data_IF_542216650911
#
_entry.id   IF_542216650911
#
_cell.length_a   1.000
_cell.length_b   1.000
_cell.length_c   1.000
_cell.angle_alpha   90.00
_cell.angle_beta   90.00
_cell.angle_gamma   90.00
#
_symmetry.space_group_name_H-M   'P 1'
#
loop_
_entity.id
_entity.type
_entity.pdbx_description
1 polymer ?
#
# COMPACT_ATOMS: atom_id res chain seq x y z
N UNK A 1 -23.68 23.71 -3.45
CA UNK A 1 -23.48 22.20 -3.61
C UNK A 1 -21.60 22.03 -3.86
N UNK A 2 -20.50 22.08 -2.90
CA UNK A 2 -19.74 21.64 -3.46
C UNK A 2 -18.83 20.92 -2.12
N UNK A 3 -19.17 19.57 -2.41
CA UNK A 3 -18.12 18.70 -2.15
C UNK A 3 -17.29 18.00 -2.71
N UNK A 4 -16.71 19.06 -3.29
CA UNK A 4 -14.94 19.05 -3.39
C UNK A 4 -13.95 18.77 -2.82
N UNK A 5 -13.89 20.03 -2.06
CA UNK A 5 -12.57 20.26 -1.34
C UNK A 5 -12.00 19.31 -0.01
N UNK A 6 -13.28 18.76 0.54
CA UNK A 6 -12.54 17.62 1.64
C UNK A 6 -12.24 16.33 0.77
N UNK A 7 -12.65 16.08 -0.28
CA UNK A 7 -11.92 14.92 -0.86
C UNK A 7 -10.50 15.30 -1.35
N UNK A 8 -10.81 16.35 -1.65
CA UNK A 8 -9.00 16.96 -2.48
C UNK A 8 -8.30 16.98 -1.02
N UNK A 9 -8.35 17.46 0.08
CA UNK A 9 -7.67 17.55 1.05
C UNK A 9 -7.34 15.93 1.86
N UNK A 10 -8.57 15.44 1.70
CA UNK A 10 -8.18 13.65 2.59
C UNK A 10 -7.22 13.51 1.04
N UNK A 11 -7.09 13.49 -0.14
CA UNK A 11 -6.20 12.80 -1.03
C UNK A 11 -4.99 13.24 -0.91
N UNK A 12 -4.77 15.03 -0.42
CA UNK A 12 -3.23 15.45 -0.64
C UNK A 12 -2.82 14.95 0.96
N UNK A 13 -3.91 15.01 2.37
CA UNK A 13 -3.14 14.49 3.22
C UNK A 13 -2.87 13.22 3.11
N UNK A 14 -3.63 11.83 2.59
CA UNK A 14 -3.12 10.49 1.97
C UNK A 14 -1.73 11.02 1.61
N UNK A 15 -1.30 11.06 -0.02
CA UNK A 15 -0.65 11.51 -0.62
C UNK A 15 0.91 11.69 0.09
N UNK A 16 0.65 12.92 1.08
CA UNK A 16 1.58 13.25 2.12
C UNK A 16 2.21 11.99 3.09
N UNK A 17 1.30 11.86 3.28
CA UNK A 17 1.92 10.19 4.40
C UNK A 17 2.61 9.55 3.64
N UNK A 18 2.17 8.99 2.51
CA UNK A 18 2.98 8.14 1.77
C UNK A 18 4.09 8.21 1.38
N UNK A 19 4.74 9.70 0.96
CA UNK A 19 5.32 10.43 0.95
C UNK A 19 6.47 10.30 1.94
N UNK A 20 6.19 10.22 3.23
CA UNK A 20 6.56 10.47 4.44
C UNK A 20 7.33 9.50 4.39
N UNK A 21 6.34 8.51 4.30
CA UNK A 21 6.16 6.50 4.51
C UNK A 21 7.49 5.92 3.96
N UNK A 22 7.33 6.32 2.29
CA UNK A 22 8.30 6.02 1.25
C UNK A 22 9.61 6.78 1.57
N UNK A 23 9.93 8.02 1.70
CA UNK A 23 10.75 8.58 2.31
C UNK A 23 11.89 7.68 3.42
N UNK A 24 10.90 7.31 4.02
CA UNK A 24 11.73 6.46 5.76
C UNK A 24 12.05 5.10 5.08
N UNK A 25 11.51 4.29 4.31
CA UNK A 25 11.51 3.35 3.86
C UNK A 25 12.66 3.31 3.40
N UNK A 26 13.22 4.34 2.36
CA UNK A 26 14.32 4.59 0.93
C UNK A 26 15.68 5.07 2.07
N UNK A 27 15.51 5.72 3.69
CA UNK A 27 16.16 6.13 4.34
C UNK A 27 16.65 4.80 5.44
N UNK A 28 15.74 3.74 5.73
CA UNK A 28 16.09 3.15 6.53
C UNK A 28 16.80 1.90 5.28
N UNK A 29 16.50 1.09 4.04
CA UNK A 29 16.82 0.07 3.26
C UNK A 29 16.79 1.29 2.18
N UNK A 30 18.38 0.94 1.75
CA UNK A 30 19.21 1.93 0.19
C UNK A 30 19.23 0.74 -0.68
N UNK A 31 17.18 0.22 -0.88
CA UNK A 31 17.60 -0.10 -2.15
C UNK A 31 16.09 -0.78 -2.11
N UNK A 32 15.33 -1.75 -3.60
CA UNK A 32 14.81 -2.43 -3.63
C UNK A 32 14.59 -3.48 -2.49
N UNK A 33 13.65 -3.47 -2.01
CA UNK A 33 12.94 -4.43 -0.90
C UNK A 33 13.45 -5.68 -1.90
N UNK A 34 14.44 -6.53 -1.17
CA UNK A 34 15.20 -7.94 -1.57
C UNK A 34 14.57 -8.96 -0.28
N UNK A 35 13.95 -9.72 -0.90
CA UNK A 35 12.92 -11.10 -0.52
C UNK A 35 14.09 -11.78 -0.28
N UNK A 36 14.93 -12.39 0.69
CA UNK A 36 15.28 -13.90 0.91
C UNK A 36 14.19 -15.19 0.68
N UNK A 37 14.92 -16.25 0.91
CA UNK A 37 14.25 -17.22 1.02
C UNK A 37 14.39 -17.68 2.51
N UNK A 38 13.01 -17.73 3.02
CA UNK A 38 12.37 -17.86 4.25
C UNK A 38 12.07 -16.42 4.83
N UNK A 39 12.12 -15.16 3.78
CA UNK A 39 11.43 -14.51 4.62
C UNK A 39 9.84 -14.49 4.34
N UNK A 40 9.00 -14.18 5.50
CA UNK A 40 7.47 -14.10 5.55
C UNK A 40 7.27 -12.70 4.64
N UNK A 41 6.47 -12.71 3.75
CA UNK A 41 5.76 -11.57 2.95
C UNK A 41 4.52 -11.81 2.77
N UNK A 42 3.71 -10.26 2.56
CA UNK A 42 2.36 -9.88 2.12
C UNK A 42 2.02 -10.14 1.02
N UNK A 43 1.59 -10.05 -0.37
CA UNK A 43 1.35 -9.53 -1.44
C UNK A 43 0.16 -8.74 -1.29
N UNK A 44 0.35 -7.49 -2.20
CA UNK A 44 -0.33 -6.71 -2.39
C UNK A 44 -1.35 -6.57 -3.15
N UNK A 45 -3.02 -6.70 -2.93
CA UNK A 45 -3.82 -6.94 -4.23
C UNK A 45 -4.19 -5.57 -4.40
N UNK A 46 -3.88 -5.08 -5.51
CA UNK A 46 -4.01 -3.87 -6.77
C UNK A 46 -5.06 -3.70 -6.97
N UNK A 47 -5.69 -5.25 -7.55
CA UNK A 47 -7.37 -5.38 -8.36
C UNK A 47 -7.73 -4.57 -7.41
N UNK A 48 -8.11 -4.19 -5.96
CA UNK A 48 -8.77 -3.62 -4.71
C UNK A 48 -8.75 -2.31 -5.36
N UNK A 49 -7.79 -1.61 -5.60
CA UNK A 49 -7.73 -0.25 -5.91
C UNK A 49 -8.19 0.52 -6.96
N UNK A 50 -8.65 -0.39 -7.74
CA UNK A 50 -9.48 0.45 -8.84
C UNK A 50 -11.07 0.55 -9.05
N UNK A 51 -11.70 -0.24 -7.98
CA UNK A 51 -13.52 -0.04 -7.87
C UNK A 51 -14.08 0.76 -6.62
N UNK A 52 -14.18 2.02 -6.55
CA UNK A 52 -15.20 2.28 -6.15
C UNK A 52 -16.19 2.14 -6.02
N UNK A 53 -16.79 0.41 -5.82
CA UNK A 53 -18.02 -0.33 -4.92
C UNK A 53 -17.54 -0.49 -3.21
N UNK A 54 -18.72 -0.03 -2.87
CA UNK A 54 -18.39 -0.52 -1.15
C UNK A 54 -17.83 -1.88 -1.08
N UNK A 55 -18.47 -2.64 -1.33
CA UNK A 55 -17.72 -4.15 -1.24
C UNK A 55 -16.12 -4.18 -1.33
N UNK A 56 -15.36 -3.55 -2.18
CA UNK A 56 -14.38 -3.94 -2.04
C UNK A 56 -13.70 -2.88 -0.95
N UNK A 57 -14.32 -2.57 -0.48
CA UNK A 57 -13.47 -1.58 1.06
C UNK A 57 -13.32 -1.95 2.44
N UNK A 58 -14.14 -3.33 2.34
CA UNK A 58 -14.24 -4.35 3.53
C UNK A 58 -12.84 -5.67 2.85
N UNK A 59 -12.39 -5.45 1.80
CA UNK A 59 -11.45 -6.97 1.53
C UNK A 59 -10.20 -6.26 1.73
N UNK A 60 -9.49 -7.23 2.49
CA UNK A 60 -8.23 -7.72 3.13
C UNK A 60 -7.11 -6.52 1.67
N UNK A 61 -6.49 -5.93 1.78
CA UNK A 61 -5.73 -5.30 0.62
C UNK A 61 -4.33 -6.08 0.66
N UNK A 62 -3.85 -6.59 1.64
CA UNK A 62 -2.67 -7.79 2.02
C UNK A 62 -3.66 -9.25 1.62
N UNK A 63 -2.39 -10.17 0.93
CA UNK A 63 -2.86 -11.85 1.40
C UNK A 63 -2.54 -11.91 2.44
N UNK A 64 -2.87 -13.48 2.68
CA UNK A 64 -2.52 -14.09 3.96
C UNK A 64 -0.91 -14.23 3.72
N UNK A 65 -0.18 -14.18 4.94
CA UNK A 65 1.36 -13.82 5.18
C UNK A 65 1.64 -15.15 4.22
N UNK A 66 2.74 -15.04 3.45
CA UNK A 66 3.30 -16.39 3.06
C UNK A 66 4.95 -16.21 3.13
N UNK A 67 5.53 -17.95 2.95
CA UNK A 67 6.93 -17.61 2.83
C UNK A 67 7.59 -17.51 1.12
N UNK A 68 9.08 -16.82 1.11
CA UNK A 68 9.59 -16.82 -0.11
C UNK A 68 9.79 -18.20 -0.14
N UNK A 69 9.86 -19.37 -1.23
CA UNK A 69 10.26 -20.72 -1.20
C UNK A 69 11.26 -20.21 -2.51
N UNK A 70 11.65 -19.43 -3.45
CA UNK A 70 12.51 -18.87 -4.32
C UNK A 70 12.45 -18.20 -4.79
N UNK A 71 13.60 -17.33 -5.64
CA UNK A 71 13.53 -16.12 -5.50
C UNK A 71 13.47 -16.35 -7.05
#
# INVERSE_FOLDING_TARGET
RKQFDGYEVMVKHAARRKDAFDQKVMKRRTGPAVFETGDLVQVYRSDLDYTFKIEQKLLPKWSRPQWVVER
#
